data_IF_838724747485
#
_entry.id   IF_838724747485
#
_cell.length_a   1.000
_cell.length_b   1.000
_cell.length_c   1.000
_cell.angle_alpha   90.00
_cell.angle_beta   90.00
_cell.angle_gamma   90.00
#
_symmetry.space_group_name_H-M   'P 1'
#
loop_
_entity.id
_entity.type
_entity.pdbx_description
1 polymer ?
#
# COMPACT_ATOMS: atom_id res chain seq x y z
N UNK A 1 8.29 12.65 21.13
CA UNK A 1 7.16 12.37 21.35
C UNK A 1 6.62 12.34 20.07
N UNK A 2 6.64 11.48 19.15
CA UNK A 2 5.76 11.42 17.72
C UNK A 2 4.02 11.55 18.05
N UNK A 3 4.02 12.77 18.06
CA UNK A 3 2.41 13.23 17.82
C UNK A 3 2.15 12.73 16.62
N UNK A 4 1.37 11.27 16.02
CA UNK A 4 0.99 10.64 15.15
C UNK A 4 -0.31 11.49 15.21
N UNK A 5 -0.57 12.42 14.18
CA UNK A 5 -1.73 13.08 13.10
C UNK A 5 -2.39 11.69 12.11
N UNK A 6 -3.42 11.47 12.87
CA UNK A 6 -4.31 10.11 12.09
C UNK A 6 -4.67 11.27 10.73
N UNK A 7 -4.30 10.62 9.32
CA UNK A 7 -4.94 11.27 8.12
C UNK A 7 -6.52 11.39 8.26
N UNK A 8 -7.07 12.64 8.56
CA UNK A 8 -8.66 12.46 8.96
C UNK A 8 -9.21 12.83 7.50
N UNK A 9 -9.75 11.88 7.61
CA UNK A 9 -11.09 12.42 6.40
C UNK A 9 -12.00 13.43 6.88
N UNK A 10 -12.09 14.78 6.17
CA UNK A 10 -13.26 15.40 7.18
C UNK A 10 -14.04 15.49 5.85
N UNK A 11 -15.52 15.43 6.30
CA UNK A 11 -16.63 15.28 5.49
C UNK A 11 -17.32 17.11 4.94
N UNK A 12 -16.51 18.12 6.08
CA UNK A 12 -17.42 19.49 6.32
C UNK A 12 -16.53 20.50 5.03
N UNK A 13 -15.87 19.50 4.35
CA UNK A 13 -15.30 20.58 2.61
C UNK A 13 -16.16 19.67 1.46
N UNK A 14 -16.83 18.68 1.22
CA UNK A 14 -17.15 17.89 0.31
C UNK A 14 -18.67 18.60 0.36
N UNK A 15 -18.98 19.62 1.14
CA UNK A 15 -20.37 20.70 0.62
C UNK A 15 -19.59 21.99 -0.33
N UNK A 16 -18.14 22.32 0.64
CA UNK A 16 -17.43 23.82 -0.65
C UNK A 16 -16.97 23.25 -1.94
N UNK A 17 -16.79 21.99 -2.16
CA UNK A 17 -16.29 21.24 -3.13
C UNK A 17 -17.29 22.06 -4.82
N UNK A 18 -18.04 21.68 -5.06
CA UNK A 18 -18.72 22.05 -6.03
C UNK A 18 -18.57 23.93 -6.46
N UNK A 19 -18.40 24.59 -5.31
CA UNK A 19 -18.02 26.37 -5.53
C UNK A 19 -16.71 26.15 -5.75
N UNK A 20 -15.47 25.88 -5.03
CA UNK A 20 -14.34 25.70 -5.71
C UNK A 20 -13.86 25.22 -7.02
N UNK A 21 -14.30 23.90 -7.44
CA UNK A 21 -14.38 23.86 -8.86
C UNK A 21 -14.82 24.27 -9.93
N UNK A 22 -16.54 25.48 -9.48
CA UNK A 22 -17.08 26.28 -10.19
C UNK A 22 -15.86 27.19 -10.44
N UNK A 23 -15.65 27.72 -9.16
CA UNK A 23 -14.45 29.41 -9.56
C UNK A 23 -13.27 28.65 -10.06
N UNK A 24 -12.93 27.26 -10.17
CA UNK A 24 -11.54 27.39 -10.72
C UNK A 24 -11.53 26.98 -12.32
N UNK A 25 -12.98 26.56 -12.90
CA UNK A 25 -13.60 26.20 -14.52
C UNK A 25 -13.47 27.80 -14.72
N UNK A 26 -14.29 28.60 -14.20
CA UNK A 26 -14.76 30.35 -14.46
C UNK A 26 -13.28 30.74 -14.63
N UNK A 27 -12.25 30.67 -13.77
CA UNK A 27 -11.27 31.63 -13.89
C UNK A 27 -10.07 30.90 -14.87
N UNK A 28 -10.28 29.81 -15.00
CA UNK A 28 -9.31 29.25 -16.37
C UNK A 28 -10.16 29.88 -17.74
N UNK A 29 -11.46 29.96 -18.23
CA UNK A 29 -12.07 30.11 -19.01
C UNK A 29 -11.27 31.73 -19.64
N UNK A 30 -10.77 32.28 -18.28
CA UNK A 30 -10.83 33.93 -18.65
C UNK A 30 -8.92 33.89 -18.45
N UNK A 31 -8.49 32.67 -18.08
CA UNK A 31 -6.86 32.89 -18.39
C UNK A 31 -6.75 33.36 -19.60
N UNK A 32 -5.57 34.52 -20.33
CA UNK A 32 -5.52 34.69 -21.34
C UNK A 32 -3.66 33.93 -21.42
N UNK A 33 -3.38 32.73 -20.79
CA UNK A 33 -1.85 32.56 -20.18
C UNK A 33 -1.71 31.06 -21.27
N UNK A 34 -1.04 31.33 -22.39
CA UNK A 34 -1.09 29.88 -23.48
C UNK A 34 -0.74 28.53 -22.70
N UNK A 35 -0.95 27.76 -22.79
CA UNK A 35 -0.71 26.80 -22.25
C UNK A 35 -0.41 25.54 -22.99
N UNK A 36 0.79 24.99 -23.10
CA UNK A 36 1.01 24.19 -24.19
C UNK A 36 0.91 22.54 -23.68
N UNK A 37 0.52 21.72 -24.01
CA UNK A 37 -0.25 20.30 -22.97
C UNK A 37 0.10 19.07 -23.94
N UNK A 38 0.86 18.17 -23.69
CA UNK A 38 1.41 17.03 -24.31
C UNK A 38 1.51 15.90 -23.45
N UNK A 39 0.75 14.95 -23.88
CA UNK A 39 0.37 13.50 -22.92
C UNK A 39 1.26 12.32 -24.28
N UNK A 40 1.92 11.64 -23.87
CA UNK A 40 2.47 10.75 -24.33
C UNK A 40 2.93 9.11 -23.98
N UNK A 41 3.19 8.11 -23.92
CA UNK A 41 3.57 6.63 -23.61
C UNK A 41 4.94 7.11 -23.20
N UNK A 42 5.07 6.78 -21.88
CA UNK A 42 6.60 7.02 -21.45
C UNK A 42 7.53 5.36 -21.09
N UNK A 43 8.81 5.23 -21.32
CA UNK A 43 9.43 4.30 -20.63
C UNK A 43 10.30 4.07 -19.48
N UNK A 44 10.25 3.27 -18.81
CA UNK A 44 10.76 3.58 -17.66
C UNK A 44 12.41 3.80 -17.65
N UNK A 45 12.89 3.14 -18.35
CA UNK A 45 14.22 3.96 -18.69
C UNK A 45 14.38 5.39 -18.93
N UNK A 46 13.88 6.30 -19.61
CA UNK A 46 13.57 7.68 -19.15
C UNK A 46 12.55 8.57 -18.14
N UNK A 47 11.38 7.56 -17.74
CA UNK A 47 10.27 7.98 -17.05
C UNK A 47 10.49 7.80 -15.69
N UNK A 48 11.86 6.66 -14.93
CA UNK A 48 11.83 6.80 -13.53
C UNK A 48 12.17 7.44 -12.72
N UNK A 49 11.44 7.51 -11.38
CA UNK A 49 11.55 8.18 -10.31
C UNK A 49 13.00 8.28 -10.07
N UNK A 50 13.77 9.69 -10.11
CA UNK A 50 15.16 9.33 -8.89
C UNK A 50 15.63 8.76 -7.83
N UNK A 51 16.22 8.02 -7.79
CA UNK A 51 16.46 7.86 -6.40
C UNK A 51 16.52 8.59 -5.08
N UNK A 52 16.02 8.17 -4.37
CA UNK A 52 15.90 9.40 -3.49
C UNK A 52 17.63 9.48 -2.39
N UNK A 53 17.73 10.70 -1.16
CA UNK A 53 19.23 10.77 -1.16
C UNK A 53 19.57 9.22 -0.31
N UNK A 54 20.87 8.84 -0.43
CA UNK A 54 21.42 8.21 0.37
C UNK A 54 20.88 8.20 1.51
N UNK A 55 20.91 7.59 2.63
CA UNK A 55 20.76 7.61 3.99
C UNK A 55 19.03 7.77 4.40
N UNK A 56 18.16 8.73 3.06
CA UNK A 56 17.02 9.17 3.13
C UNK A 56 16.05 7.87 3.41
N UNK A 57 15.41 7.93 4.93
CA UNK A 57 14.83 6.75 5.46
C UNK A 57 13.44 7.64 6.35
N UNK A 58 12.70 7.19 5.97
CA UNK A 58 11.12 7.59 6.40
C UNK A 58 10.14 6.81 6.42
N UNK A 59 9.83 6.13 8.25
CA UNK A 59 9.02 5.40 8.85
C UNK A 59 7.65 5.27 8.10
N UNK A 60 7.29 6.59 7.35
CA UNK A 60 5.67 6.82 6.95
C UNK A 60 5.74 6.96 5.15
N UNK A 61 6.93 6.40 4.38
CA UNK A 61 7.16 6.79 3.29
C UNK A 61 6.38 5.97 2.61
N UNK A 62 5.59 7.19 1.83
CA UNK A 62 5.03 6.07 0.59
C UNK A 62 5.46 6.09 -0.62
N UNK A 63 6.15 5.52 -1.08
CA UNK A 63 7.41 5.33 -2.57
C UNK A 63 6.27 4.98 -3.74
N UNK A 64 6.62 5.53 -4.95
CA UNK A 64 6.27 4.59 -6.37
C UNK A 64 5.72 3.79 -6.33
N UNK A 65 6.79 2.89 -5.69
CA UNK A 65 6.40 0.99 -5.36
C UNK A 65 5.07 1.11 -4.54
N UNK A 66 4.48 1.73 -3.69
CA UNK A 66 3.37 1.09 -2.57
C UNK A 66 2.57 2.17 -4.19
N UNK A 67 2.32 2.75 -4.68
CA UNK A 67 1.21 2.98 -5.50
C UNK A 67 0.78 1.88 -6.78
N UNK A 68 -0.54 2.18 -6.86
CA UNK A 68 -1.31 1.58 -8.25
C UNK A 68 -1.64 1.79 -9.51
N UNK A 69 -2.00 1.25 -10.06
CA UNK A 69 -1.97 1.54 -11.75
C UNK A 69 -0.73 2.14 -12.39
N UNK A 70 -0.68 2.96 -13.49
CA UNK A 70 0.42 3.09 -14.58
C UNK A 70 1.31 4.48 -13.29
N UNK A 71 2.56 4.59 -14.09
CA UNK A 71 3.09 6.00 -12.92
C UNK A 71 3.18 7.11 -14.03
N UNK A 72 3.07 7.96 -13.62
CA UNK A 72 3.20 9.38 -14.21
C UNK A 72 4.08 10.47 -14.21
N UNK A 73 4.64 10.25 -14.90
CA UNK A 73 5.76 11.41 -15.15
C UNK A 73 5.30 12.27 -15.75
N UNK A 74 5.46 13.66 -15.13
CA UNK A 74 4.62 14.71 -15.55
C UNK A 74 5.86 16.00 -14.64
N UNK A 75 6.14 16.70 -16.10
CA UNK A 75 6.96 18.46 -15.89
C UNK A 75 6.23 19.21 -16.30
N UNK A 76 5.95 20.40 -15.53
CA UNK A 76 5.36 21.77 -15.31
C UNK A 76 6.15 22.30 -15.40
N UNK A 77 6.44 23.14 -16.60
CA UNK A 77 7.44 24.22 -16.91
C UNK A 77 7.07 25.80 -17.34
N UNK A 78 7.69 26.79 -16.67
CA UNK A 78 7.55 27.65 -17.37
C UNK A 78 8.91 28.90 -17.30
N UNK A 79 8.88 30.07 -17.92
CA UNK A 79 10.23 30.52 -18.32
C UNK A 79 9.80 32.23 -17.82
N UNK A 80 10.53 32.80 -16.80
CA UNK A 80 10.52 33.90 -16.38
C UNK A 80 11.55 35.17 -16.68
N UNK A 81 11.45 35.90 -17.80
CA UNK A 81 11.97 36.92 -18.43
C UNK A 81 12.29 38.19 -17.86
N UNK A 82 13.28 39.05 -17.20
CA UNK A 82 13.14 40.10 -17.25
C UNK A 82 13.37 39.74 -15.35
N UNK A 83 13.73 38.78 -14.52
CA UNK A 83 13.58 38.22 -13.33
C UNK A 83 15.07 38.89 -12.54
N UNK A 84 13.88 39.75 -11.44
CA UNK A 84 15.32 40.58 -10.51
C UNK A 84 16.01 39.30 -9.66
N UNK A 85 15.49 38.64 -9.50
CA UNK A 85 16.06 37.70 -8.39
C UNK A 85 16.41 36.17 -9.36
N UNK A 86 17.15 35.47 -8.92
CA UNK A 86 18.07 34.36 -9.17
C UNK A 86 17.51 33.18 -9.30
N UNK A 87 17.78 32.21 -9.75
CA UNK A 87 17.16 30.51 -9.32
C UNK A 87 16.89 30.00 -8.19
N UNK A 88 18.59 30.89 -7.46
CA UNK A 88 18.59 30.55 -5.76
C UNK A 88 17.81 30.90 -4.97
N UNK A 89 17.94 32.40 -5.29
CA UNK A 89 17.08 33.70 -4.92
C UNK A 89 15.57 32.99 -4.56
N UNK A 90 15.10 32.83 -5.49
CA UNK A 90 13.66 32.05 -6.01
C UNK A 90 13.43 30.72 -5.41
N UNK A 91 14.15 29.88 -5.12
CA UNK A 91 14.01 28.46 -4.31
C UNK A 91 14.57 28.92 -2.71
N UNK A 92 15.42 30.05 -2.24
CA UNK A 92 15.47 30.26 -1.06
C UNK A 92 13.96 30.91 -0.60
N UNK A 93 13.17 31.83 -1.30
CA UNK A 93 11.58 32.47 -1.12
C UNK A 93 10.31 31.29 -0.98
N UNK A 94 10.97 29.77 -1.85
CA UNK A 94 10.00 29.12 -1.64
C UNK A 94 10.39 28.00 -0.26
N UNK A 95 11.42 28.32 0.36
CA UNK A 95 12.04 27.50 1.12
C UNK A 95 11.25 28.18 2.41
N UNK A 96 11.65 29.80 2.76
CA UNK A 96 11.16 29.94 3.57
C UNK A 96 9.96 30.49 4.02
N UNK A 97 8.70 30.08 2.72
CA UNK A 97 7.27 30.04 2.49
C UNK A 97 6.87 29.48 1.59
N UNK A 98 6.53 28.46 1.14
CA UNK A 98 6.11 27.61 0.02
C UNK A 98 4.75 28.09 -0.43
N UNK A 99 3.91 28.15 0.54
CA UNK A 99 2.60 29.00 0.41
C UNK A 99 2.28 30.86 -0.40
N UNK A 100 3.48 30.80 -0.47
CA UNK A 100 3.83 32.39 -1.21
C UNK A 100 3.40 31.85 -2.74
N UNK A 101 3.56 30.58 -3.44
CA UNK A 101 3.12 30.42 -4.52
C UNK A 101 2.19 29.27 -4.76
N UNK A 102 1.55 28.99 -3.40
CA UNK A 102 0.80 28.00 -3.75
C UNK A 102 -0.76 28.51 -3.66
N UNK A 103 -1.68 28.45 -4.63
CA UNK A 103 -3.20 28.61 -5.14
C UNK A 103 -3.72 28.36 -3.64
N UNK A 104 -4.14 29.08 -2.51
CA UNK A 104 -4.67 29.04 -1.72
C UNK A 104 -5.90 28.25 -1.69
N UNK A 105 -7.09 28.48 -2.71
CA UNK A 105 -8.18 27.83 -3.01
C UNK A 105 -8.26 26.89 -3.27
N UNK A 106 -6.66 25.93 -3.25
CA UNK A 106 -6.62 24.30 -3.78
C UNK A 106 -5.39 23.73 -2.88
N UNK A 107 -4.48 24.80 -2.47
CA UNK A 107 -3.88 23.81 -1.70
C UNK A 107 -2.78 24.39 -0.21
N UNK A 108 -2.73 24.50 0.68
CA UNK A 108 -2.18 25.05 1.54
C UNK A 108 -1.32 24.19 2.41
N UNK A 109 -0.17 24.43 2.44
CA UNK A 109 1.21 23.37 3.51
C UNK A 109 1.21 24.16 4.57
N UNK A 110 1.04 22.87 5.66
CA UNK A 110 1.23 23.17 6.90
C UNK A 110 2.21 22.42 7.48
N UNK A 111 2.90 22.64 8.31
CA UNK A 111 4.00 22.38 8.73
C UNK A 111 3.69 21.68 9.79
N UNK A 112 4.26 20.44 9.89
CA UNK A 112 3.61 19.21 11.01
C UNK A 112 4.45 19.53 12.16
N UNK A 113 5.75 19.96 12.35
CA UNK A 113 6.11 20.19 13.52
C UNK A 113 6.51 21.57 13.62
N UNK A 114 6.80 22.46 14.30
CA UNK A 114 7.29 24.18 14.59
C UNK A 114 7.12 25.11 13.49
N UNK A 115 7.97 26.01 13.37
CA UNK A 115 7.93 27.39 12.49
C UNK A 115 9.36 27.55 11.97
N UNK A 116 8.92 28.09 10.93
CA UNK A 116 10.61 28.80 10.48
C UNK A 116 10.47 27.78 8.81
N UNK A 117 11.06 28.12 8.39
CA UNK A 117 11.95 28.15 7.13
C UNK A 117 12.16 26.59 6.82
N UNK A 118 11.72 25.57 5.67
CA UNK A 118 11.66 24.71 5.35
C UNK A 118 13.19 23.86 5.49
N UNK A 119 13.11 22.41 5.90
CA UNK A 119 14.15 21.57 5.83
C UNK A 119 14.41 20.54 5.88
N UNK A 120 15.01 19.58 5.80
CA UNK A 120 15.76 18.20 5.03
C UNK A 120 14.77 17.25 6.62
N UNK A 121 13.78 16.86 6.19
CA UNK A 121 12.90 15.79 6.97
C UNK A 121 11.92 16.28 7.90
N UNK A 122 11.93 17.98 7.05
CA UNK A 122 10.17 18.13 7.74
C UNK A 122 9.49 17.55 7.11
N UNK A 123 7.75 17.48 7.65
CA UNK A 123 6.58 16.75 7.41
C UNK A 123 6.21 17.95 7.15
N UNK A 124 5.33 17.89 6.00
CA UNK A 124 3.97 18.78 5.83
C UNK A 124 3.02 17.90 5.26
N UNK A 125 1.56 18.70 6.08
CA UNK A 125 0.50 18.43 5.46
C UNK A 125 -0.20 19.50 4.71
N UNK A 126 -0.45 19.05 3.51
CA UNK A 126 -0.82 19.68 2.23
C UNK A 126 -2.55 19.84 2.38
N UNK A 127 -3.21 20.77 2.64
CA UNK A 127 -4.55 20.43 2.77
C UNK A 127 -5.22 21.19 1.39
N UNK A 128 -5.95 20.51 1.07
CA UNK A 128 -6.49 20.25 -0.18
C UNK A 128 -8.07 20.54 0.12
N UNK A 129 -8.78 20.89 -0.81
CA UNK A 129 -10.18 21.03 -1.14
C UNK A 129 -11.08 19.62 -1.10
N UNK A 130 -11.21 18.66 -0.47
CA UNK A 130 -11.60 17.50 -0.48
C UNK A 130 -11.63 16.97 0.95
N UNK A 131 -11.86 15.45 0.97
CA UNK A 131 -11.50 14.30 1.83
C UNK A 131 -10.26 13.98 2.60
N UNK A 132 -9.32 14.55 2.11
CA UNK A 132 -7.84 13.98 1.99
C UNK A 132 -7.21 14.96 2.22
N UNK A 133 -6.05 14.99 3.40
CA UNK A 133 -4.94 15.56 3.54
C UNK A 133 -4.02 15.17 2.54
N UNK A 134 -2.74 15.66 2.15
CA UNK A 134 -1.17 15.17 1.56
C UNK A 134 -0.20 15.37 2.56
N UNK A 135 -0.40 14.55 3.29
CA UNK A 135 1.11 14.32 4.19
C UNK A 135 2.44 14.04 3.00
N UNK A 136 3.32 14.98 3.44
CA UNK A 136 4.76 14.64 2.53
C UNK A 136 5.64 15.58 3.32
N UNK A 137 7.00 14.76 3.05
CA UNK A 137 8.19 15.19 3.83
C UNK A 137 9.35 15.39 2.96
N UNK A 138 10.18 16.79 3.32
CA UNK A 138 11.32 17.37 2.85
C UNK A 138 12.29 15.97 2.36
N UNK A 139 12.58 15.59 1.12
CA UNK A 139 13.34 14.76 1.00
C UNK A 139 15.04 14.97 0.72
N UNK A 140 14.53 16.24 0.22
CA UNK A 140 16.32 16.84 -0.50
C UNK A 140 16.06 18.39 -0.74
N UNK A 141 17.01 19.31 -0.07
CA UNK A 141 17.29 20.92 -0.28
C UNK A 141 18.36 20.96 -0.94
N UNK A 142 18.17 21.61 -2.29
CA UNK A 142 19.71 22.43 -2.94
C UNK A 142 19.76 23.32 -3.19
N UNK A 143 20.62 24.49 -3.40
CA UNK A 143 20.40 25.76 -3.47
C UNK A 143 19.20 26.33 -4.35
N UNK A 144 19.44 24.97 -5.73
CA UNK A 144 18.20 25.48 -6.88
C UNK A 144 16.95 24.66 -6.48
N UNK A 145 16.99 23.84 -5.71
CA UNK A 145 15.39 22.81 -6.03
C UNK A 145 15.33 22.19 -4.61
N UNK A 146 13.36 21.45 -4.33
CA UNK A 146 12.85 21.50 -3.53
C UNK A 146 12.66 20.09 -3.65
N UNK A 147 12.67 18.72 -3.32
CA UNK A 147 12.35 17.63 -3.15
C UNK A 147 11.47 16.93 -2.20
N UNK A 148 9.83 16.79 -2.28
CA UNK A 148 9.14 16.31 -1.38
C UNK A 148 8.81 14.87 -1.86
N UNK A 149 8.90 14.18 -0.62
CA UNK A 149 7.93 12.48 -0.65
C UNK A 149 7.07 12.90 0.03
N UNK A 150 5.55 11.36 -0.95
CA UNK A 150 4.59 11.48 -0.26
C UNK A 150 5.09 10.23 0.86
N UNK A 151 4.27 10.62 1.81
CA UNK A 151 4.08 9.74 3.54
C UNK A 151 2.41 8.89 3.54
N UNK A 152 2.50 8.05 4.15
CA UNK A 152 1.25 6.81 4.18
C UNK A 152 0.00 8.00 4.04
N UNK A 153 -1.24 7.63 3.63
CA UNK A 153 -2.42 8.42 3.53
C UNK A 153 -2.35 9.26 2.00
N UNK A 154 -1.66 10.11 1.58
CA UNK A 154 -1.72 10.37 0.34
C UNK A 154 -2.17 9.96 -0.31
N UNK A 155 -2.91 10.72 -1.47
CA UNK A 155 -3.63 10.06 -2.35
C UNK A 155 -2.94 9.78 -3.35
N UNK A 156 -1.89 10.47 -3.92
CA UNK A 156 -0.40 9.55 -4.64
C UNK A 156 0.74 8.89 -3.91
N UNK A 157 1.43 8.10 -4.85
CA UNK A 157 2.25 7.69 -3.98
C UNK A 157 3.94 7.82 -4.65
N UNK A 158 5.05 8.62 -4.49
CA UNK A 158 5.77 8.83 -5.19
C UNK A 158 6.69 10.48 -4.79
N UNK A 159 7.30 11.08 -5.52
CA UNK A 159 8.14 12.06 -5.21
C UNK A 159 7.74 13.19 -6.53
N UNK A 160 8.04 14.58 -5.69
CA UNK A 160 7.64 16.07 -6.98
C UNK A 160 8.51 16.66 -6.45
N UNK A 161 9.08 17.27 -7.49
CA UNK A 161 11.02 18.41 -7.21
C UNK A 161 10.13 19.44 -7.68
N UNK A 162 10.74 20.91 -7.36
CA UNK A 162 10.44 22.50 -7.39
C UNK A 162 12.02 22.20 -7.87
N UNK A 163 12.13 23.06 -9.00
CA UNK A 163 13.53 23.13 -9.25
C UNK A 163 13.99 24.54 -10.36
N UNK A 164 14.89 25.22 -10.30
CA UNK A 164 14.62 26.69 -10.86
C UNK A 164 16.38 26.45 -11.21
N UNK A 165 16.49 26.93 -12.70
CA UNK A 165 17.82 27.23 -13.11
C UNK A 165 18.28 28.66 -13.97
N UNK A 166 19.22 29.22 -14.42
CA UNK A 166 19.14 30.19 -15.08
C UNK A 166 19.99 29.91 -16.58
N UNK A 167 19.25 30.66 -17.33
CA UNK A 167 20.23 30.19 -18.89
C UNK A 167 19.98 31.88 -19.25
N UNK A 168 20.45 31.81 -20.79
CA UNK A 168 20.77 33.33 -21.34
C UNK A 168 19.41 33.78 -21.86
N UNK A 169 18.18 33.26 -21.17
CA UNK A 169 16.66 33.70 -21.26
C UNK A 169 15.93 33.97 -19.85
N UNK A 170 16.86 33.57 -18.75
CA UNK A 170 16.40 34.31 -17.72
C UNK A 170 15.94 32.81 -17.12
N UNK A 171 15.21 33.41 -15.78
CA UNK A 171 15.12 32.15 -15.00
C UNK A 171 13.98 31.16 -15.67
N UNK A 172 14.17 29.85 -15.59
CA UNK A 172 13.82 28.60 -16.26
C UNK A 172 13.12 27.80 -14.60
N UNK A 173 11.67 27.66 -14.41
CA UNK A 173 11.48 27.36 -13.25
C UNK A 173 10.26 26.10 -13.83
N UNK A 174 10.36 24.80 -12.52
CA UNK A 174 9.99 23.69 -13.21
C UNK A 174 9.70 22.80 -11.78
N UNK A 175 8.41 22.45 -11.96
CA UNK A 175 8.20 20.99 -11.41
C UNK A 175 7.92 19.76 -12.19
N UNK A 176 8.39 18.61 -11.01
CA UNK A 176 8.43 17.64 -12.25
C UNK A 176 8.03 16.79 -10.90
N UNK A 177 7.11 16.14 -11.36
CA UNK A 177 6.55 14.83 -10.40
C UNK A 177 6.46 13.01 -10.83
N UNK A 178 7.01 11.96 -10.26
CA UNK A 178 6.57 10.74 -10.49
C UNK A 178 5.68 10.32 -9.48
N UNK A 179 4.67 10.01 -9.45
CA UNK A 179 3.32 9.45 -8.87
C UNK A 179 2.33 8.18 -9.44
N UNK A 180 2.55 7.15 -8.93
CA UNK A 180 1.10 6.56 -8.95
C UNK A 180 0.18 6.67 -7.73
N UNK A 181 -0.95 6.79 -8.80
CA UNK A 181 -2.28 6.43 -7.33
C UNK A 181 -1.91 5.97 -5.86
N UNK A 182 -2.54 6.08 -5.14
CA UNK A 182 -1.61 5.98 -4.16
C UNK A 182 -2.65 4.86 -3.17
N UNK A 183 -3.77 4.32 -3.96
CA UNK A 183 -4.42 3.05 -3.61
C UNK A 183 -5.35 2.89 -5.06
N UNK A 184 -5.82 1.51 -4.91
CA UNK A 184 -6.64 1.64 -6.14
C UNK A 184 -8.47 2.24 -6.07
N UNK A 185 -8.83 2.79 -4.84
CA UNK A 185 -10.01 3.52 -4.75
C UNK A 185 -9.24 4.89 -5.85
N UNK A 186 -8.39 5.73 -5.25
CA UNK A 186 -7.85 6.80 -5.73
C UNK A 186 -7.60 6.45 -7.17
N UNK A 187 -6.75 5.12 -7.30
CA UNK A 187 -6.89 5.10 -8.90
C UNK A 187 -8.28 4.87 -9.90
N UNK A 188 -9.01 4.25 -9.45
CA UNK A 188 -10.53 4.46 -9.81
C UNK A 188 -11.29 5.34 -9.93
N UNK A 189 -11.14 6.57 -8.91
CA UNK A 189 -11.54 8.06 -8.67
C UNK A 189 -10.92 8.57 -9.47
N UNK A 190 -9.41 8.62 -9.93
CA UNK A 190 -8.39 9.04 -11.11
C UNK A 190 -9.17 8.55 -12.62
N UNK A 191 -9.10 7.19 -12.70
CA UNK A 191 -9.21 7.74 -13.61
C UNK A 191 -11.29 7.54 -14.62
N UNK A 192 -11.43 7.55 -13.92
CA UNK A 192 -13.54 7.87 -14.04
C UNK A 192 -13.69 8.83 -13.64
N UNK A 193 -12.68 9.91 -13.05
CA UNK A 193 -13.18 11.45 -12.54
C UNK A 193 -12.36 12.34 -13.49
N UNK A 194 -12.40 12.56 -14.32
CA UNK A 194 -12.08 13.57 -15.31
C UNK A 194 -11.52 15.14 -14.80
N UNK A 195 -12.62 15.29 -13.51
CA UNK A 195 -12.45 16.31 -12.93
C UNK A 195 -11.33 16.58 -12.24
N UNK A 196 -10.62 15.41 -11.64
CA UNK A 196 -9.48 15.80 -11.06
C UNK A 196 -8.20 16.39 -11.42
N UNK A 197 -7.87 15.76 -12.76
CA UNK A 197 -6.79 15.75 -13.96
C UNK A 197 -7.17 17.32 -14.21
N UNK A 198 -8.25 17.76 -14.99
CA UNK A 198 -8.05 19.10 -15.00
C UNK A 198 -7.91 20.09 -13.42
N UNK A 199 -8.48 20.10 -12.42
CA UNK A 199 -8.30 20.81 -10.82
C UNK A 199 -6.67 20.66 -11.07
N UNK A 200 -5.73 19.25 -11.03
CA UNK A 200 -4.66 19.35 -10.76
C UNK A 200 -3.98 20.15 -11.65
N UNK A 201 -4.16 20.23 -13.07
CA UNK A 201 -3.94 21.01 -14.24
C UNK A 201 -3.99 22.65 -13.84
N UNK A 202 -4.53 22.99 -13.47
CA UNK A 202 -4.96 24.22 -12.87
C UNK A 202 -4.55 24.74 -11.69
N UNK A 203 -3.99 23.56 -10.67
CA UNK A 203 -3.20 24.19 -9.68
C UNK A 203 -2.40 24.55 -9.92
N UNK A 204 -1.36 23.41 -10.66
CA UNK A 204 -0.25 23.50 -10.89
C UNK A 204 0.38 24.92 -12.04
N UNK A 205 -0.71 25.50 -13.07
CA UNK A 205 -0.55 26.45 -13.88
C UNK A 205 -1.07 27.41 -12.83
N UNK A 206 -1.52 27.65 -11.86
CA UNK A 206 -1.76 28.57 -10.80
C UNK A 206 -0.40 28.94 -9.85
N UNK A 207 0.16 27.63 -9.52
CA UNK A 207 1.71 27.58 -8.79
C UNK A 207 2.51 28.50 -9.67
N UNK A 208 2.37 28.16 -11.56
CA UNK A 208 3.51 28.60 -11.69
C UNK A 208 3.52 29.96 -12.04
N UNK A 209 2.13 30.95 -11.78
CA UNK A 209 2.02 32.04 -12.73
C UNK A 209 2.13 33.04 -10.93
N UNK A 210 1.94 32.51 -9.87
CA UNK A 210 2.67 32.76 -8.71
C UNK A 210 4.10 33.02 -8.30
N UNK A 211 4.51 31.99 -8.93
CA UNK A 211 6.20 31.69 -9.67
C UNK A 211 6.70 32.77 -9.96
N UNK A 212 6.31 32.94 -10.92
CA UNK A 212 6.93 34.13 -11.95
C UNK A 212 6.11 35.93 -11.49
N UNK A 213 4.88 35.76 -10.42
CA UNK A 213 4.62 37.02 -9.94
C UNK A 213 5.65 37.23 -8.88
N UNK A 214 6.15 36.27 -7.61
CA UNK A 214 7.08 36.48 -6.84
C UNK A 214 8.36 36.57 -7.37
N UNK A 215 8.81 36.01 -8.79
CA UNK A 215 10.07 36.59 -9.13
C UNK A 215 10.11 37.60 -9.59
N UNK A 216 8.88 38.49 -10.05
CA UNK A 216 8.72 40.00 -9.92
C UNK A 216 8.97 39.89 -11.63
N UNK A 217 9.31 38.92 -12.44
CA UNK A 217 9.66 38.89 -13.98
C UNK A 217 8.51 38.61 -15.21
N UNK A 218 8.67 38.22 -15.56
CA UNK A 218 7.26 38.58 -17.16
C UNK A 218 7.46 36.91 -17.67
N UNK A 219 6.24 36.27 -17.58
CA UNK A 219 6.23 34.81 -18.05
C UNK A 219 6.36 34.74 -19.97
N UNK A 220 7.64 34.02 -20.62
CA UNK A 220 7.78 34.07 -21.06
C UNK A 220 7.86 32.66 -22.37
N UNK A 221 6.34 32.57 -22.94
CA UNK A 221 6.14 31.45 -23.72
C UNK A 221 5.14 30.89 -23.18
N UNK A 222 4.73 31.30 -22.21
CA UNK A 222 3.70 30.54 -21.44
C UNK A 222 3.77 29.14 -20.63
N UNK A 223 3.39 28.24 -20.43
CA UNK A 223 3.35 27.00 -19.50
C UNK A 223 3.39 25.91 -20.49
N UNK A 224 4.18 25.07 -20.51
CA UNK A 224 4.47 23.80 -20.93
C UNK A 224 4.13 22.75 -20.04
N UNK A 225 3.30 21.76 -20.31
CA UNK A 225 2.91 20.69 -19.51
C UNK A 225 3.49 19.32 -20.64
N UNK A 226 3.94 18.55 -19.19
CA UNK A 226 4.16 16.93 -20.44
C UNK A 226 3.84 16.33 -19.55
N UNK A 227 3.32 15.07 -19.75
CA UNK A 227 2.87 13.88 -18.90
C UNK A 227 3.14 12.53 -19.82
N UNK A 228 3.61 11.62 -19.20
CA UNK A 228 4.47 10.56 -19.85
C UNK A 228 3.62 9.40 -18.42
N UNK A 229 3.34 8.22 -19.66
CA UNK A 229 2.77 7.42 -18.64
C UNK A 229 3.49 6.09 -18.71
N UNK A 230 3.82 5.78 -17.96
CA UNK A 230 4.48 4.50 -17.71
C UNK A 230 3.30 3.31 -18.11
N UNK A 231 3.20 2.27 -18.48
CA UNK A 231 2.30 1.37 -18.14
C UNK A 231 2.64 0.45 -16.75
N UNK A 232 1.93 -0.06 -16.34
CA UNK A 232 2.45 -0.96 -14.64
C UNK A 232 3.30 -2.18 -15.47
N UNK A 233 3.14 -2.76 -16.41
CA UNK A 233 4.01 -3.92 -17.11
C UNK A 233 4.97 -3.29 -17.52
N UNK A 234 5.55 -2.17 -17.52
CA UNK A 234 6.56 -2.00 -18.14
C UNK A 234 7.44 -1.47 -17.12
N UNK A 235 6.50 -1.20 -15.50
CA UNK A 235 7.54 -0.47 -14.68
C UNK A 235 8.48 -1.99 -13.57
N UNK A 236 9.54 -1.99 -14.08
CA UNK A 236 10.73 -3.08 -13.04
C UNK A 236 9.98 -3.10 -12.21
N UNK A 237 9.70 -4.89 -11.44
CA UNK A 237 9.33 -5.04 -10.19
C UNK A 237 10.98 -5.05 -9.71
N UNK A 238 11.56 -4.55 -8.80
CA UNK A 238 12.39 -4.75 -8.12
C UNK A 238 12.46 -6.03 -6.93
N UNK A 239 12.07 -6.63 -7.35
CA UNK A 239 11.85 -7.58 -6.15
C UNK A 239 12.88 -8.68 -6.10
N UNK A 240 14.21 -8.89 -6.49
CA UNK A 240 15.13 -9.60 -6.65
C UNK A 240 16.25 -9.15 -5.90
N UNK A 241 15.89 -8.69 -4.15
CA UNK A 241 16.46 -9.01 -3.01
C UNK A 241 16.28 -10.55 -2.99
N UNK A 242 17.15 -10.92 -2.09
CA UNK A 242 17.38 -12.53 -1.59
C UNK A 242 15.97 -12.72 -0.76
N UNK A 243 15.43 -11.73 0.14
CA UNK A 243 14.24 -12.02 0.40
C UNK A 243 12.86 -11.93 -0.05
N UNK A 244 12.81 -11.60 -1.55
CA UNK A 244 11.62 -11.32 -2.08
C UNK A 244 10.57 -9.86 -1.82
N UNK A 245 10.83 -9.41 -0.97
CA UNK A 245 10.92 -8.09 0.03
C UNK A 245 10.51 -6.83 -0.62
N UNK A 246 9.51 -6.04 -1.02
CA UNK A 246 9.55 -5.46 -1.63
C UNK A 246 10.16 -4.07 -0.10
N UNK A 247 10.87 -2.59 -0.27
CA UNK A 247 11.09 -2.07 0.45
C UNK A 247 10.53 -1.84 1.69
N UNK A 248 9.25 -1.02 1.05
CA UNK A 248 7.96 -0.83 1.61
C UNK A 248 7.07 -1.91 2.69
N UNK A 249 7.17 -3.41 2.21
CA UNK A 249 6.74 -3.76 2.52
C UNK A 249 7.53 -4.97 3.43
N UNK A 250 9.02 -4.27 4.11
CA UNK A 250 9.56 -4.66 4.81
C UNK A 250 9.97 -3.63 6.04
N UNK A 251 9.66 -2.01 5.41
CA UNK A 251 9.29 -1.54 6.62
C UNK A 251 7.54 -1.50 7.24
N UNK A 252 6.50 -1.96 6.84
CA UNK A 252 5.35 -2.20 7.16
C UNK A 252 5.65 -3.81 8.02
N UNK A 253 6.51 -4.67 8.01
CA UNK A 253 6.47 -5.91 8.35
C UNK A 253 7.66 -5.02 9.62
N UNK A 254 8.31 -4.39 9.69
CA UNK A 254 9.16 -3.88 10.87
C UNK A 254 8.42 -3.30 12.11
N UNK A 255 7.37 -2.35 11.36
CA UNK A 255 6.76 -1.93 12.22
C UNK A 255 5.64 -2.74 12.99
N UNK A 256 5.24 -4.39 12.81
CA UNK A 256 4.72 -4.97 13.38
C UNK A 256 5.20 -5.29 14.84
N UNK A 257 6.50 -5.27 14.97
CA UNK A 257 7.22 -5.95 15.50
C UNK A 257 6.76 -5.74 17.04
N UNK A 258 6.62 -4.51 16.87
CA UNK A 258 6.24 -3.53 18.28
C UNK A 258 4.73 -3.66 18.45
N UNK A 259 3.71 -3.84 18.52
CA UNK A 259 2.51 -4.08 18.00
C UNK A 259 1.96 -5.40 18.70
N UNK A 260 1.11 -4.76 19.65
CA UNK A 260 0.36 -6.30 20.76
C UNK A 260 -0.86 -6.68 19.74
N UNK A 261 -0.81 -8.42 20.45
CA UNK A 261 -2.07 -8.74 19.78
C UNK A 261 -3.33 -8.62 20.39
N UNK A 262 -4.53 -8.72 20.04
CA UNK A 262 -5.53 -7.84 20.09
C UNK A 262 -6.25 -8.90 20.97
N UNK A 263 -6.47 -10.30 21.23
CA UNK A 263 -6.93 -10.88 22.11
C UNK A 263 -5.71 -11.98 22.82
N UNK A 264 -6.12 -12.72 23.74
CA UNK A 264 -5.35 -13.43 24.70
C UNK A 264 -5.24 -14.36 23.75
N UNK A 265 -3.98 -15.43 24.00
CA UNK A 265 -4.18 -16.65 23.59
C UNK A 265 -5.16 -17.67 24.18
N UNK A 266 -5.48 -18.50 23.63
CA UNK A 266 -6.76 -19.93 23.78
C UNK A 266 -8.18 -19.08 23.59
N UNK A 267 -8.24 -18.23 22.90
CA UNK A 267 -9.49 -17.94 22.38
C UNK A 267 -10.42 -19.16 22.10
N UNK A 268 -9.94 -19.42 21.20
CA UNK A 268 -10.67 -20.96 20.16
C UNK A 268 -10.66 -21.96 21.24
N UNK A 269 -9.93 -22.11 22.18
CA UNK A 269 -9.96 -23.14 22.96
C UNK A 269 -11.16 -23.40 23.86
N UNK A 270 -11.81 -22.24 23.86
CA UNK A 270 -13.43 -22.06 24.84
C UNK A 270 -13.70 -20.68 24.77
N UNK A 271 -14.29 -20.37 23.14
CA UNK A 271 -14.94 -19.24 22.81
C UNK A 271 -16.05 -18.68 23.58
N UNK A 272 -16.48 -17.75 24.06
CA UNK A 272 -18.13 -17.18 24.45
C UNK A 272 -18.44 -17.05 23.23
N UNK A 273 -19.97 -17.91 22.91
CA UNK A 273 -20.47 -17.59 21.50
C UNK A 273 -21.43 -16.04 21.91
N UNK A 274 -21.52 -15.53 22.67
CA UNK A 274 -21.87 -14.18 23.06
C UNK A 274 -20.88 -12.80 22.91
N UNK A 275 -19.88 -13.19 22.80
CA UNK A 275 -19.01 -11.89 22.18
C UNK A 275 -18.34 -12.66 21.36
N UNK A 276 -18.17 -13.90 20.53
CA UNK A 276 -17.11 -14.03 19.57
C UNK A 276 -18.27 -14.71 18.29
N UNK A 277 -17.85 -14.78 16.99
CA UNK A 277 -18.06 -15.05 16.32
C UNK A 277 -17.24 -16.33 15.49
N UNK A 278 -17.97 -17.76 15.47
CA UNK A 278 -16.74 -19.13 15.66
C UNK A 278 -17.04 -19.46 14.25
N UNK A 279 -16.01 -20.05 13.40
CA UNK A 279 -16.34 -20.31 12.51
C UNK A 279 -15.61 -21.61 12.35
N UNK A 280 -15.75 -22.64 11.68
CA UNK A 280 -15.20 -24.18 11.40
C UNK A 280 -15.10 -23.97 9.62
N UNK A 281 -14.42 -24.36 9.57
CA UNK A 281 -14.45 -24.98 7.87
C UNK A 281 -13.15 -25.97 7.41
N UNK A 282 -13.68 -27.48 6.68
CA UNK A 282 -13.15 -28.86 7.04
C UNK A 282 -13.22 -28.86 5.24
N UNK A 283 -11.97 -29.09 4.71
CA UNK A 283 -11.79 -29.95 3.38
C UNK A 283 -11.00 -31.09 3.93
N UNK A 284 -11.72 -32.59 2.81
CA UNK A 284 -10.87 -33.50 2.61
C UNK A 284 -10.00 -32.99 1.48
N UNK A 285 -8.17 -33.63 1.96
CA UNK A 285 -7.50 -33.90 1.07
C UNK A 285 -7.13 -35.38 0.67
N UNK A 286 -6.34 -35.54 -0.62
CA UNK A 286 -6.03 -36.75 -1.20
C UNK A 286 -5.46 -37.54 -0.17
N UNK A 287 -5.91 -38.80 0.24
CA UNK A 287 -6.32 -40.07 0.79
C UNK A 287 -4.58 -40.47 0.81
N UNK A 288 -3.94 -40.80 1.88
CA UNK A 288 -2.63 -41.69 2.05
C UNK A 288 -2.77 -43.07 2.45
N UNK A 289 -1.87 -43.93 2.28
CA UNK A 289 -2.40 -45.60 3.66
C UNK A 289 -2.49 -44.89 4.51
N UNK A 290 -3.08 -45.92 5.43
CA UNK A 290 -3.33 -45.83 7.11
C UNK A 290 -1.90 -45.91 7.04
N UNK A 291 -1.50 -45.74 8.56
CA UNK A 291 -0.10 -45.42 9.60
C UNK A 291 0.79 -43.94 9.26
N UNK A 292 2.06 -43.85 9.57
CA UNK A 292 2.88 -42.47 8.94
C UNK A 292 2.32 -41.55 7.75
N UNK A 293 2.50 -40.85 7.97
CA UNK A 293 2.76 -39.85 6.60
C UNK A 293 3.69 -40.49 5.47
N UNK A 294 2.73 -40.41 4.60
CA UNK A 294 3.52 -41.08 3.52
C UNK A 294 4.63 -39.78 2.69
N UNK A 295 5.95 -40.08 2.44
CA UNK A 295 6.70 -39.13 1.75
C UNK A 295 6.32 -38.72 0.63
N UNK A 296 6.44 -37.20 0.54
CA UNK A 296 5.68 -36.43 -0.33
C UNK A 296 4.11 -36.49 -0.76
N UNK A 297 3.67 -37.15 0.52
CA UNK A 297 2.37 -37.10 0.46
C UNK A 297 0.98 -36.36 0.57
N UNK A 298 0.15 -36.53 1.02
CA UNK A 298 -0.77 -35.14 1.19
C UNK A 298 -0.93 -34.33 2.96
N UNK A 299 -0.05 -35.19 3.60
CA UNK A 299 0.24 -34.40 5.02
C UNK A 299 1.38 -33.71 4.63
N UNK A 300 2.47 -33.76 4.13
CA UNK A 300 3.56 -32.93 4.15
C UNK A 300 3.34 -32.08 3.30
N UNK A 301 2.62 -32.43 2.01
CA UNK A 301 2.29 -31.22 1.09
C UNK A 301 1.93 -30.45 1.69
N UNK A 302 0.78 -30.26 2.68
CA UNK A 302 -0.48 -29.18 2.63
C UNK A 302 0.52 -28.92 4.27
N UNK A 303 1.30 -29.43 4.76
CA UNK A 303 1.42 -28.92 5.80
C UNK A 303 2.60 -27.63 5.83
N UNK A 304 3.62 -28.08 4.36
CA UNK A 304 4.51 -27.21 3.66
C UNK A 304 3.80 -25.76 3.37
N UNK A 305 3.04 -26.06 2.75
CA UNK A 305 1.95 -25.24 1.90
C UNK A 305 1.27 -24.05 3.42
N UNK A 306 1.13 -24.69 4.66
CA UNK A 306 0.40 -24.12 5.83
C UNK A 306 1.76 -23.45 6.01
N UNK A 307 3.00 -23.96 6.44
CA UNK A 307 4.07 -22.94 7.18
C UNK A 307 4.86 -21.94 5.98
N UNK A 308 4.29 -22.03 4.81
CA UNK A 308 5.26 -20.69 3.78
C UNK A 308 3.55 -20.22 3.21
N UNK A 309 2.65 -20.16 4.24
CA UNK A 309 1.49 -19.16 4.26
C UNK A 309 0.62 -19.29 2.66
N UNK A 310 0.66 -20.72 1.52
CA UNK A 310 0.65 -20.32 0.38
C UNK A 310 -0.69 -20.75 0.47
N UNK A 311 -1.93 -21.32 1.30
CA UNK A 311 -3.04 -21.52 1.28
C UNK A 311 -4.28 -20.37 1.40
N UNK A 312 -3.56 -19.12 1.24
CA UNK A 312 -4.41 -17.73 1.18
C UNK A 312 -4.45 -17.47 -0.18
N UNK A 313 -5.74 -16.68 -1.46
CA UNK A 313 -5.52 -16.75 -2.68
C UNK A 313 -4.92 -15.39 -2.63
N UNK A 314 -4.05 -14.90 -3.30
CA UNK A 314 -3.55 -13.53 -3.30
C UNK A 314 -4.24 -12.71 -3.87
N UNK A 315 -5.52 -12.99 -4.77
CA UNK A 315 -6.39 -12.40 -5.06
C UNK A 315 -7.15 -11.54 -4.36
N UNK A 316 -7.36 -12.00 -2.69
CA UNK A 316 -8.22 -11.76 -1.67
C UNK A 316 -7.41 -11.40 -0.88
N UNK A 317 -5.97 -11.86 -0.05
CA UNK A 317 -5.35 -11.75 1.08
C UNK A 317 -3.65 -12.57 0.59
N UNK A 318 -3.19 -11.67 0.70
CA UNK A 318 -1.46 -11.98 0.40
C UNK A 318 -0.66 -11.91 1.76
N UNK A 319 0.06 -13.11 2.27
CA UNK A 319 0.84 -12.61 3.66
C UNK A 319 2.11 -12.50 3.40
N UNK A 320 2.75 -11.56 4.21
CA UNK A 320 4.10 -10.73 3.58
C UNK A 320 4.99 -11.28 5.31
N UNK A 321 5.70 -11.86 4.78
CA UNK A 321 6.66 -11.78 5.94
C UNK A 321 7.86 -12.40 5.94
N UNK A 322 9.00 -12.44 6.54
CA UNK A 322 10.33 -12.86 6.40
C UNK A 322 10.29 -13.81 6.27
N UNK A 323 11.16 -15.24 5.45
CA UNK A 323 11.15 -16.33 5.23
C UNK A 323 12.36 -16.39 6.31
N UNK A 324 13.20 -16.16 6.81
CA UNK A 324 14.34 -16.46 7.56
C UNK A 324 13.30 -16.65 9.06
N UNK A 325 12.52 -15.78 9.57
CA UNK A 325 11.89 -15.96 11.20
C UNK A 325 11.00 -17.30 11.00
N UNK A 326 11.86 -17.63 12.42
CA UNK A 326 10.73 -18.64 12.45
C UNK A 326 9.48 -18.44 12.62
N UNK A 327 8.83 -20.07 12.28
CA UNK A 327 7.26 -20.15 12.44
C UNK A 327 6.43 -19.41 13.52
N UNK A 328 7.32 -19.72 14.57
CA UNK A 328 6.58 -19.62 16.13
C UNK A 328 6.51 -18.05 16.62
N UNK A 329 5.88 -17.26 16.80
CA UNK A 329 6.34 -15.49 17.03
C UNK A 329 6.45 -15.00 15.76
N UNK A 330 6.48 -15.35 14.23
CA UNK A 330 5.99 -14.58 12.85
C UNK A 330 5.20 -13.93 12.61
N UNK A 331 5.57 -12.71 12.35
CA UNK A 331 4.53 -11.33 11.90
C UNK A 331 4.46 -11.98 10.79
N UNK A 332 3.16 -11.55 9.91
CA UNK A 332 2.54 -11.60 9.25
C UNK A 332 1.97 -10.25 8.88
N UNK A 333 2.15 -9.92 7.65
CA UNK A 333 1.39 -8.55 6.96
C UNK A 333 0.83 -9.29 6.02
N UNK A 334 -0.86 -8.96 6.35
CA UNK A 334 -1.67 -9.16 4.87
C UNK A 334 -2.04 -8.00 4.63
N UNK A 335 -1.80 -8.06 3.11
CA UNK A 335 -2.42 -7.43 2.20
C UNK A 335 -3.49 -7.97 2.04
N UNK A 336 -5.26 -6.89 2.52
CA UNK A 336 -6.36 -8.05 1.91
C UNK A 336 -6.75 -7.16 0.92
N UNK A 337 -7.52 -7.39 0.23
CA UNK A 337 -7.98 -6.98 -1.57
C UNK A 337 -9.46 -7.05 -1.32
N UNK A 338 -10.09 -5.74 -1.10
CA UNK A 338 -11.85 -6.36 -0.89
C UNK A 338 -12.29 -5.10 -1.98
N UNK A 339 -12.41 -5.56 -3.37
CA UNK A 339 -12.32 -4.99 -3.87
C UNK A 339 -12.06 -3.84 -4.88
N UNK A 340 -12.02 -2.48 -4.91
CA UNK A 340 -11.03 -1.14 -5.38
C UNK A 340 -10.26 -1.31 -4.04
N UNK A 341 -10.72 -1.47 -2.80
CA UNK A 341 -10.02 -1.34 -1.75
C UNK A 341 -8.64 -2.49 -0.94
N UNK A 342 -7.42 -1.94 -0.76
CA UNK A 342 -6.93 -2.68 -0.14
C UNK A 342 -6.76 -2.32 1.24
N UNK A 343 -5.82 -3.49 2.68
CA UNK A 343 -5.87 -2.98 3.76
C UNK A 343 -4.56 -3.83 3.87
N UNK A 344 -3.52 -3.24 4.99
CA UNK A 344 -2.89 -3.71 5.28
C UNK A 344 -2.83 -3.85 6.66
N UNK A 345 -2.73 -4.93 7.46
CA UNK A 345 -2.93 -5.58 8.58
C UNK A 345 -1.96 -6.54 8.86
N UNK A 346 -1.81 -6.68 10.23
CA UNK A 346 -0.46 -7.15 11.17
C UNK A 346 -1.65 -8.32 11.87
N UNK A 347 -0.45 -9.12 12.33
CA UNK A 347 -1.25 -10.85 12.67
C UNK A 347 0.37 -11.26 12.91
N UNK A 348 0.10 -11.90 14.36
CA UNK A 348 1.33 -12.83 15.02
C UNK A 348 0.85 -14.42 14.86
N UNK A 349 1.72 -15.20 14.11
CA UNK A 349 1.63 -16.82 14.76
C UNK A 349 1.86 -16.69 16.12
N UNK A 350 1.17 -18.04 16.57
CA UNK A 350 1.40 -18.46 18.39
C UNK A 350 1.94 -19.57 18.19
N UNK A 351 2.09 -20.47 18.89
CA UNK A 351 2.76 -21.87 19.27
C UNK A 351 2.27 -22.72 17.83
N UNK A 352 3.32 -23.40 16.59
CA UNK A 352 3.14 -24.61 16.21
C UNK A 352 3.50 -25.60 16.68
N UNK A 353 1.88 -26.80 16.92
CA UNK A 353 2.56 -27.92 17.28
C UNK A 353 1.87 -29.16 16.75
N UNK A 354 2.89 -30.72 16.50
CA UNK A 354 2.55 -31.41 16.24
C UNK A 354 1.97 -32.93 17.00
N UNK A 355 1.10 -33.06 17.15
CA UNK A 355 1.17 -33.92 18.26
C UNK A 355 0.02 -35.55 17.44
N UNK A 356 0.45 -36.72 17.81
CA UNK A 356 -0.50 -37.65 18.17
C UNK A 356 -1.50 -37.89 19.12
N UNK A 357 -2.50 -38.04 18.67
CA UNK A 357 -3.73 -37.76 19.89
C UNK A 357 -4.98 -39.11 19.61
N UNK A 358 -5.65 -39.48 20.81
CA UNK A 358 -6.65 -40.45 20.51
C UNK A 358 -7.77 -39.50 20.34
N UNK A 359 -8.73 -39.63 19.32
CA UNK A 359 -10.04 -38.79 19.20
C UNK A 359 -11.15 -39.92 18.89
N UNK A 360 -12.18 -40.26 19.76
CA UNK A 360 -13.48 -40.91 19.76
C UNK A 360 -12.46 -42.52 19.32
N UNK A 361 -11.52 -42.89 20.03
CA UNK A 361 -10.77 -44.35 20.29
C UNK A 361 -10.09 -44.38 18.98
N UNK A 362 -10.15 -43.59 18.11
CA UNK A 362 -9.11 -43.60 17.08
C UNK A 362 -7.68 -42.40 16.89
N UNK A 363 -6.75 -42.82 16.72
CA UNK A 363 -5.22 -42.20 16.55
C UNK A 363 -5.48 -41.46 15.46
N UNK A 364 -4.63 -40.30 15.96
CA UNK A 364 -4.90 -38.92 14.82
C UNK A 364 -3.84 -38.91 15.25
N UNK A 365 -3.09 -38.21 14.09
CA UNK A 365 -1.70 -37.13 13.93
C UNK A 365 -2.69 -35.78 14.03
N UNK A 366 -1.57 -34.94 14.63
CA UNK A 366 -2.75 -33.54 13.93
C UNK A 366 -1.27 -32.47 14.17
N UNK A 367 -1.56 -31.39 12.95
CA UNK A 367 -0.58 -30.36 13.10
C UNK A 367 -1.68 -29.21 12.97
N UNK A 368 -0.80 -28.38 13.49
CA UNK A 368 -1.39 -26.76 13.64
C UNK A 368 -0.80 -25.99 13.94
N UNK A 369 -1.19 -24.89 13.52
CA UNK A 369 -0.66 -23.33 14.33
C UNK A 369 -2.17 -22.43 14.15
N UNK A 370 -1.77 -21.08 14.93
CA UNK A 370 -2.62 -19.93 15.35
C UNK A 370 -2.09 -18.96 14.95
N UNK A 371 -2.77 -17.66 14.62
CA UNK A 371 -2.17 -16.33 14.94
C UNK A 371 -3.52 -15.81 15.46
N UNK A 372 -2.89 -14.52 16.00
CA UNK A 372 -3.71 -13.39 16.64
C UNK A 372 -3.58 -12.19 15.45
N UNK A 373 -4.57 -11.42 15.37
CA UNK A 373 -4.63 -10.00 14.92
C UNK A 373 -3.70 -9.14 15.89
N UNK A 374 -3.10 -8.24 15.59
CA UNK A 374 -1.94 -7.29 16.08
C UNK A 374 -3.25 -5.81 16.44
N UNK A 375 -2.88 -5.13 17.01
CA UNK A 375 -3.36 -4.04 17.18
C UNK A 375 -2.92 -2.94 15.71
N UNK A 376 -4.29 -2.19 15.40
CA UNK A 376 -4.46 -1.80 14.04
C UNK A 376 -5.47 -2.52 13.00
N UNK A 377 -5.59 -3.96 13.44
CA UNK A 377 -6.59 -4.54 12.70
C UNK A 377 -7.73 -4.26 13.16
N UNK A 378 -8.41 -4.31 11.93
CA UNK A 378 -10.07 -4.11 11.88
C UNK A 378 -10.85 -4.97 12.18
N UNK A 379 -10.61 -6.20 12.57
CA UNK A 379 -10.79 -7.55 13.50
C UNK A 379 -9.96 -7.56 15.16
N UNK A 380 -10.42 -8.07 15.65
CA UNK A 380 -9.99 -8.74 16.56
C UNK A 380 -10.32 -9.91 16.66
N UNK A 381 -9.08 -10.98 16.98
CA UNK A 381 -9.57 -12.53 16.68
C UNK A 381 -8.47 -13.70 16.58
N UNK A 382 -8.44 -14.49 16.60
CA UNK A 382 -7.48 -15.89 16.27
C UNK A 382 -8.16 -16.67 15.60
N UNK A 383 -7.32 -16.95 14.46
CA UNK A 383 -7.33 -18.12 13.81
C UNK A 383 -6.79 -19.43 13.50
N UNK A 384 -7.09 -20.54 13.69
CA UNK A 384 -6.22 -21.58 13.48
C UNK A 384 -6.34 -22.22 12.13
N UNK A 385 -5.57 -22.80 11.89
CA UNK A 385 -5.16 -23.47 10.29
C UNK A 385 -4.51 -25.13 10.81
N UNK A 386 -5.50 -26.10 10.49
CA UNK A 386 -5.35 -27.12 11.38
C UNK A 386 -5.04 -28.29 10.19
N UNK A 387 -3.97 -29.40 10.37
CA UNK A 387 -4.41 -30.84 9.57
C UNK A 387 -4.41 -31.88 10.43
N UNK A 388 -4.97 -32.75 9.56
CA UNK A 388 -5.65 -34.02 10.25
C UNK A 388 -4.82 -34.81 9.84
N UNK A 389 -4.41 -36.06 10.35
CA UNK A 389 -4.86 -37.57 9.39
C UNK A 389 -4.82 -38.82 10.09
N UNK A 390 -5.92 -39.70 10.09
CA UNK A 390 -6.55 -40.67 10.89
C UNK A 390 -5.39 -41.85 10.45
N UNK A 391 -4.72 -42.35 11.45
CA UNK A 391 -3.55 -43.57 11.22
C UNK A 391 -4.16 -44.62 10.57
N UNK A 392 -5.54 -44.92 11.26
CA UNK A 392 -6.56 -45.71 11.22
C UNK A 392 -6.67 -46.25 9.61
N UNK A 393 -7.44 -45.13 9.53
CA UNK A 393 -8.03 -45.01 7.84
C UNK A 393 -6.96 -44.50 6.45
N UNK A 394 -5.60 -43.76 7.12
CA UNK A 394 -5.35 -42.81 5.83
C UNK A 394 -5.73 -41.39 5.70
N UNK A 395 -7.29 -41.39 6.14
CA UNK A 395 -7.72 -40.02 5.62
C UNK A 395 -7.11 -38.55 6.22
N UNK A 396 -6.91 -37.68 5.23
CA UNK A 396 -5.80 -36.39 5.69
C UNK A 396 -7.20 -35.45 5.44
N UNK A 397 -7.51 -34.51 6.76
CA UNK A 397 -8.42 -33.58 7.02
C UNK A 397 -7.32 -32.03 6.94
N UNK A 398 -8.23 -30.66 5.61
CA UNK A 398 -7.33 -29.52 6.46
C UNK A 398 -8.92 -28.57 7.24
N UNK A 399 -8.46 -28.14 8.37
CA UNK A 399 -9.50 -27.50 9.12
C UNK A 399 -8.76 -26.13 8.95
N UNK A 400 -10.01 -25.01 8.98
CA UNK A 400 -9.69 -23.39 9.59
C UNK A 400 -10.92 -23.60 10.47
N UNK A 401 -9.86 -22.51 11.70
CA UNK A 401 -11.23 -22.42 12.43
C UNK A 401 -10.67 -21.06 13.20
N UNK A 402 -11.76 -19.83 13.34
CA UNK A 402 -11.97 -18.75 13.91
C UNK A 402 -12.99 -18.46 14.40
N UNK A 403 -12.04 -17.57 15.64
CA UNK A 403 -12.85 -16.36 16.34
C UNK A 403 -13.00 -15.20 16.27
N UNK A 404 -13.90 -14.28 15.34
CA UNK A 404 -13.72 -12.97 15.59
C UNK A 404 -14.58 -12.40 16.11
N UNK A 405 -14.52 -10.94 15.83
CA UNK A 405 -15.22 -9.71 16.57
C UNK A 405 -14.99 -8.29 15.59
N UNK A 406 -15.61 -7.43 15.22
CA UNK A 406 -15.49 -6.44 15.12
C UNK A 406 -14.14 -5.42 16.12
N UNK A 407 -13.16 -4.90 15.49
CA UNK A 407 -12.43 -4.21 16.59
C UNK A 407 -12.67 -2.77 17.57
N UNK A 408 -12.64 -3.15 18.70
CA UNK A 408 -13.24 -2.02 19.78
C UNK A 408 -12.18 -0.35 18.81
N UNK A 409 -11.36 -0.39 18.86
CA UNK A 409 -10.61 0.96 18.19
C UNK A 409 -10.23 0.73 16.77
N UNK A 410 -9.56 1.47 16.36
CA UNK A 410 -9.24 1.81 14.92
C UNK A 410 -10.20 2.64 14.05
N UNK A 411 -9.65 2.56 12.56
CA UNK A 411 -10.48 3.84 11.75
C UNK A 411 -11.75 3.67 11.38
N UNK A 412 -12.69 4.02 11.30
CA UNK A 412 -14.52 4.52 11.65
C UNK A 412 -14.69 3.39 10.21
N UNK A 413 -14.14 3.97 8.75
CA UNK A 413 -14.81 3.59 7.49
C UNK A 413 -14.57 2.28 7.70
N UNK A 414 -13.33 1.27 7.85
CA UNK A 414 -12.88 -0.10 7.19
C UNK A 414 -14.37 -1.21 8.74
N UNK A 415 -13.97 -0.51 9.71
CA UNK A 415 -15.23 -1.08 11.02
C UNK A 415 -16.28 -1.01 10.37
N UNK A 416 -17.14 0.40 9.78
CA UNK A 416 -18.64 0.11 9.39
C UNK A 416 -18.83 -0.70 8.00
N UNK A 417 -17.72 -0.53 7.06
CA UNK A 417 -17.64 -1.63 5.53
C UNK A 417 -17.38 -3.35 6.35
N UNK A 418 -16.62 -3.57 7.22
CA UNK A 418 -16.76 -4.52 7.43
C UNK A 418 -18.22 -5.24 8.65
N UNK A 419 -18.50 -3.97 9.15
CA UNK A 419 -19.97 -4.88 10.29
C UNK A 419 -20.82 -4.82 8.56
N UNK A 420 -20.99 -4.38 7.45
CA UNK A 420 -21.95 -4.74 6.60
C UNK A 420 -21.54 -5.48 5.62
N UNK A 421 -20.63 -6.30 5.12
CA UNK A 421 -20.67 -7.14 4.15
C UNK A 421 -19.17 -8.29 4.72
N UNK A 422 -18.30 -7.98 6.08
CA UNK A 422 -17.25 -8.90 6.46
C UNK A 422 -17.48 -10.10 6.35
N UNK A 423 -19.06 -10.44 7.03
CA UNK A 423 -18.89 -11.51 7.23
C UNK A 423 -19.44 -12.58 5.81
N UNK A 424 -20.19 -12.27 5.10
CA UNK A 424 -19.78 -12.90 3.97
C UNK A 424 -18.80 -13.07 3.41
N UNK A 425 -17.59 -12.19 3.37
CA UNK A 425 -16.34 -12.43 2.96
C UNK A 425 -15.54 -12.91 3.44
N UNK A 426 -15.42 -13.05 4.53
CA UNK A 426 -15.09 -13.88 6.03
C UNK A 426 -15.15 -15.33 5.72
N UNK A 427 -16.38 -15.55 5.34
CA UNK A 427 -17.22 -17.15 5.22
C UNK A 427 -16.47 -17.37 3.56
N UNK A 428 -16.16 -16.64 2.99
CA UNK A 428 -16.08 -16.91 1.18
C UNK A 428 -14.53 -17.01 1.65
N UNK A 429 -13.72 -16.25 2.70
CA UNK A 429 -12.30 -16.58 2.55
C UNK A 429 -11.89 -18.06 3.42
N UNK A 430 -12.24 -18.22 4.14
CA UNK A 430 -12.13 -19.63 4.98
C UNK A 430 -12.82 -20.69 3.73
N UNK A 431 -13.54 -20.83 2.97
CA UNK A 431 -14.21 -21.68 1.77
C UNK A 431 -12.85 -21.82 0.73
N UNK A 432 -12.26 -20.42 0.63
CA UNK A 432 -11.27 -20.68 -0.66
C UNK A 432 -10.15 -20.88 0.01
N UNK A 433 -9.45 -20.69 1.25
CA UNK A 433 -8.73 -21.01 1.82
C UNK A 433 -8.60 -23.14 2.02
N UNK A 434 -9.56 -23.44 2.23
CA UNK A 434 -9.71 -24.58 2.61
C UNK A 434 -9.55 -25.15 0.70
N UNK A 435 -10.45 -24.55 -0.18
CA UNK A 435 -10.34 -25.49 -1.52
C UNK A 435 -8.75 -25.47 -2.46
N UNK A 436 -8.78 -24.43 -1.84
CA UNK A 436 -7.19 -24.08 -2.23
C UNK A 436 -6.16 -25.13 -2.16
N UNK A 437 -6.27 -25.34 -0.31
CA UNK A 437 -5.34 -26.03 -0.08
C UNK A 437 -5.44 -27.56 -0.76
N UNK A 438 -6.61 -27.85 -0.63
CA UNK A 438 -6.91 -29.43 -1.48
C UNK A 438 -6.12 -28.99 -3.55
N UNK A 439 -6.37 -27.81 -3.56
CA UNK A 439 -6.34 -28.28 -5.49
C UNK A 439 -5.16 -28.11 -5.48
N UNK A 440 -4.14 -27.36 -4.55
CA UNK A 440 -2.51 -26.99 -4.65
C UNK A 440 -1.90 -28.36 -4.19
N UNK A 441 -2.72 -29.25 -3.18
CA UNK A 441 -2.05 -30.80 -2.93
C UNK A 441 -2.41 -31.43 -3.93
N UNK A 442 -3.21 -31.66 -4.21
CA UNK A 442 -3.55 -32.48 -6.06
C UNK A 442 -3.02 -32.21 -6.85
N UNK A 443 -2.52 -30.87 -7.33
CA UNK A 443 -1.14 -30.14 -8.47
C UNK A 443 -0.33 -30.83 -7.87
N UNK A 444 0.07 -30.77 -6.90
CA UNK A 444 2.00 -31.20 -6.04
C UNK A 444 1.67 -32.38 -6.31
N UNK A 445 1.06 -33.58 -5.72
CA UNK A 445 1.03 -34.76 -6.05
C UNK A 445 0.63 -35.27 -7.80
N UNK A 446 0.15 -34.50 -8.57
CA UNK A 446 0.36 -35.38 -9.33
C UNK A 446 1.81 -34.84 -10.30
N UNK A 447 2.20 -33.73 -10.11
CA UNK A 447 3.56 -32.97 -10.55
C UNK A 447 4.66 -34.23 -9.95
N UNK A 448 4.82 -34.67 -8.54
CA UNK A 448 5.54 -35.45 -8.31
C UNK A 448 5.72 -37.45 -8.61
N UNK A 449 4.00 -37.48 -8.88
CA UNK A 449 3.83 -38.47 -9.65
C UNK A 449 4.70 -38.64 -11.01
N UNK A 450 4.27 -37.70 -11.48
CA UNK A 450 4.87 -37.54 -13.24
C UNK A 450 6.31 -37.14 -13.31
N UNK A 451 6.83 -36.40 -12.08
CA UNK A 451 8.88 -37.04 -12.01
C UNK A 451 8.59 -38.71 -12.11
N UNK A 452 8.29 -39.13 -10.92
CA UNK A 452 8.61 -40.33 -10.28
C UNK A 452 8.46 -41.79 -11.48
N UNK A 453 7.51 -41.44 -12.91
CA UNK A 453 7.12 -42.41 -13.44
C UNK A 453 8.40 -41.97 -14.89
N UNK A 454 8.42 -40.60 -15.06
CA UNK A 454 9.63 -40.01 -15.59
C UNK A 454 11.25 -40.52 -15.39
N UNK A 455 11.05 -40.66 -13.86
CA UNK A 455 12.76 -41.48 -13.54
C UNK A 455 12.50 -42.96 -14.06
N UNK A 456 11.74 -43.52 -14.08
CA UNK A 456 11.71 -44.92 -13.84
C UNK A 456 11.72 -45.02 -15.42
N UNK A 457 11.38 -44.40 -16.53
CA UNK A 457 11.35 -45.05 -17.87
C UNK A 457 12.69 -44.46 -18.33
N UNK A 458 13.79 -43.84 -17.66
CA UNK A 458 15.32 -43.20 -17.89
C UNK A 458 16.24 -44.34 -17.33
N UNK A 459 15.77 -44.96 -16.35
CA UNK A 459 16.11 -46.06 -15.80
C UNK A 459 16.32 -47.24 -15.96
#
# INVERSE_FOLDING_TARGET
MSTNLPARRHWSPVLRWPHGMALAAWRYMWSTTPVHRWVMTGSWAEDAPPPLPLGFDHPELQSWEDGAGPLLHRIYRTRIAASPIGARELIAELREDIDKVAPTEFATFQKADGEGPMREGDEYVVRMPGPWDGPVVVAELTETSIRLATLEGHLEAGQIEYRAHEDHRGVAFEIESWARSGDRLSDLLYTHVQISREVQLHMWASVLRNVVDLAGGKMHGGIVITTRRVDPEKIPRLDEEPSGLSASDRRALAKLAGRSPTVEPGVLDSPDPSRWRVDETIEELPHEQPGDPEPGGSWEVAKRMMDDYQLADPRIAEGIFDPASPLCGRDILLKIHYGPLRFKVGVRIGEAREETVELDGRPLLRYGWSYRTLQGHFEEGQMRYELRKWLDTGDVEFRVHGASRAARSGPLIPRLGFRLVGRTQQLRFYRQVCRRAKRLTEAQLETERARASRRQVVA
#
